data_IF_314848169410
#
_entry.id   IF_314848169410
#
_cell.length_a   1.000
_cell.length_b   1.000
_cell.length_c   1.000
_cell.angle_alpha   90.00
_cell.angle_beta   90.00
_cell.angle_gamma   90.00
#
_symmetry.space_group_name_H-M   'P 1'
#
loop_
_entity.id
_entity.type
_entity.pdbx_description
1 polymer ?
#
# COMPACT_ATOMS: atom_id res chain seq x y z
N UNK A 1 9.71 -23.58 -29.92
CA UNK A 1 10.18 -24.93 -28.69
C UNK A 1 10.38 -24.61 -27.20
N UNK A 2 11.35 -23.58 -26.92
CA UNK A 2 11.86 -22.65 -25.66
C UNK A 2 10.18 -22.38 -25.00
N UNK A 3 9.70 -21.26 -25.47
CA UNK A 3 8.64 -21.22 -25.05
C UNK A 3 7.40 -21.90 -24.35
N UNK A 4 7.23 -23.06 -25.07
CA UNK A 4 6.23 -24.09 -25.00
C UNK A 4 6.98 -25.02 -24.07
N UNK A 5 8.33 -25.45 -23.72
CA UNK A 5 9.04 -25.66 -22.72
C UNK A 5 8.75 -25.20 -21.45
N UNK A 6 9.06 -23.71 -21.32
CA UNK A 6 9.44 -23.09 -20.29
C UNK A 6 7.31 -22.90 -19.64
N UNK A 7 6.37 -23.19 -20.64
CA UNK A 7 5.07 -23.30 -19.96
C UNK A 7 4.47 -24.54 -19.51
N UNK A 8 5.16 -25.19 -20.10
CA UNK A 8 5.19 -27.43 -19.25
C UNK A 8 5.79 -27.28 -18.48
N UNK A 9 6.98 -26.76 -18.16
CA UNK A 9 7.98 -26.41 -16.88
C UNK A 9 7.05 -25.81 -15.39
N UNK A 10 6.49 -24.74 -16.11
CA UNK A 10 5.22 -23.99 -15.17
C UNK A 10 4.43 -24.54 -14.46
N UNK A 11 3.65 -25.57 -15.54
CA UNK A 11 2.59 -26.69 -14.83
C UNK A 11 3.12 -27.71 -14.11
N UNK A 12 4.04 -28.38 -13.92
CA UNK A 12 4.53 -29.31 -13.61
C UNK A 12 5.16 -29.08 -12.41
N UNK A 13 5.74 -27.57 -12.05
CA UNK A 13 6.59 -27.14 -11.07
C UNK A 13 5.88 -26.17 -10.91
N UNK A 14 4.70 -25.68 -10.70
CA UNK A 14 4.23 -24.37 -10.08
C UNK A 14 4.86 -24.03 -8.58
N UNK A 15 5.12 -24.61 -7.97
CA UNK A 15 5.85 -23.92 -6.93
C UNK A 15 7.32 -23.87 -6.67
N UNK A 16 8.06 -24.22 -7.81
CA UNK A 16 9.69 -23.89 -8.11
C UNK A 16 9.54 -22.26 -8.44
N UNK A 17 8.56 -21.62 -9.68
CA UNK A 17 8.33 -20.73 -10.37
C UNK A 17 8.19 -19.62 -9.27
N UNK A 18 7.16 -19.98 -8.38
CA UNK A 18 6.51 -19.47 -7.59
C UNK A 18 7.83 -18.67 -6.55
N UNK A 19 8.12 -19.65 -6.26
CA UNK A 19 9.47 -19.65 -4.85
C UNK A 19 10.79 -18.77 -5.85
N UNK A 20 10.94 -18.83 -6.81
CA UNK A 20 11.98 -17.94 -7.67
C UNK A 20 11.44 -16.53 -8.18
N UNK A 21 10.22 -16.47 -8.58
CA UNK A 21 9.48 -15.25 -8.58
C UNK A 21 9.24 -14.57 -7.33
N UNK A 22 9.12 -15.04 -5.98
CA UNK A 22 9.44 -13.97 -4.89
C UNK A 22 10.79 -14.09 -4.77
N UNK A 23 11.97 -14.71 -4.16
CA UNK A 23 13.19 -14.18 -4.20
C UNK A 23 13.51 -13.58 -5.29
N UNK A 24 12.90 -13.22 -6.42
CA UNK A 24 13.11 -11.74 -6.93
C UNK A 24 12.44 -10.15 -6.59
N UNK A 25 11.78 -10.48 -5.64
CA UNK A 25 10.87 -9.62 -4.96
C UNK A 25 12.22 -8.70 -4.45
N UNK A 26 12.49 -7.43 -4.58
CA UNK A 26 12.94 -6.49 -3.37
C UNK A 26 12.43 -5.99 -2.18
N UNK A 27 11.81 -6.82 -1.84
CA UNK A 27 11.18 -6.81 -0.28
C UNK A 27 11.88 -7.66 0.98
N UNK A 28 11.47 -7.53 2.18
CA UNK A 28 11.47 -8.12 3.05
C UNK A 28 9.97 -9.30 3.09
N UNK A 29 10.03 -10.39 3.28
CA UNK A 29 8.59 -11.37 3.10
C UNK A 29 8.57 -12.24 4.43
N UNK A 30 7.88 -12.32 4.86
CA UNK A 30 8.07 -12.82 6.29
C UNK A 30 7.48 -13.89 6.03
N UNK A 31 7.27 -15.08 6.96
CA UNK A 31 6.96 -16.47 6.76
C UNK A 31 5.52 -16.89 6.55
N UNK A 32 4.90 -17.89 5.43
CA UNK A 32 3.68 -17.86 5.24
C UNK A 32 2.95 -16.60 4.50
N UNK A 33 3.60 -15.98 4.14
CA UNK A 33 3.34 -14.68 3.46
C UNK A 33 2.80 -14.62 1.82
N UNK A 34 2.09 -14.31 1.13
CA UNK A 34 1.31 -14.87 -0.01
C UNK A 34 1.08 -13.38 -0.71
N UNK A 35 1.96 -13.79 -2.07
CA UNK A 35 2.46 -12.40 -3.10
C UNK A 35 1.33 -13.09 -3.97
N UNK A 36 0.34 -12.49 -4.72
CA UNK A 36 -0.67 -12.82 -5.61
C UNK A 36 0.01 -12.41 -6.96
N UNK A 37 0.11 -13.22 -7.91
CA UNK A 37 0.43 -13.32 -8.95
C UNK A 37 0.21 -11.80 -9.77
N UNK A 38 -1.12 -11.35 -9.57
CA UNK A 38 -1.42 -9.71 -9.96
C UNK A 38 -1.28 -8.79 -8.89
N UNK A 39 -0.16 -9.03 -8.00
CA UNK A 39 0.42 -8.36 -7.02
C UNK A 39 1.78 -7.43 -7.68
N UNK A 40 2.22 -6.02 -7.60
CA UNK A 40 3.31 -5.67 -8.50
C UNK A 40 3.87 -5.20 -6.99
N UNK A 41 5.54 -5.29 -6.43
CA UNK A 41 5.88 -4.65 -5.60
C UNK A 41 7.49 -3.60 -6.26
N UNK A 42 7.13 -2.49 -6.62
CA UNK A 42 7.59 -1.43 -6.89
C UNK A 42 9.04 -1.01 -6.20
N UNK A 43 10.11 -1.58 -5.69
CA UNK A 43 10.61 -0.73 -4.73
C UNK A 43 12.12 -0.76 -5.27
N UNK A 44 12.12 0.65 -5.39
CA UNK A 44 12.98 1.36 -5.92
C UNK A 44 14.04 1.42 -5.00
N UNK A 45 14.12 1.15 -3.63
CA UNK A 45 14.90 1.35 -2.54
C UNK A 45 15.64 0.60 -2.14
N UNK A 46 16.44 0.37 -1.09
CA UNK A 46 17.05 -0.86 -0.46
C UNK A 46 15.44 -2.21 -0.14
N UNK A 47 16.30 -3.03 -0.11
CA UNK A 47 15.12 -4.10 0.17
C UNK A 47 14.09 -4.10 1.31
N UNK A 48 15.11 -3.38 2.77
CA UNK A 48 14.16 -3.33 3.92
C UNK A 48 13.45 -1.90 3.68
N UNK A 49 13.48 -1.56 2.78
CA UNK A 49 11.63 -0.41 2.43
C UNK A 49 10.81 -1.30 2.40
N UNK A 50 10.74 -1.69 2.18
CA UNK A 50 9.52 -2.89 2.04
C UNK A 50 9.34 -3.84 3.09
N UNK A 51 8.56 -3.89 3.90
CA UNK A 51 8.56 -4.89 5.28
C UNK A 51 7.53 -5.97 4.99
N UNK A 52 6.81 -7.04 4.87
CA UNK A 52 5.43 -7.37 4.87
C UNK A 52 5.38 -8.52 5.98
N UNK A 53 4.96 -8.95 6.89
CA UNK A 53 4.42 -9.32 8.03
C UNK A 53 4.58 -10.59 7.96
N UNK A 54 5.05 -11.83 8.76
CA UNK A 54 4.25 -13.10 8.17
C UNK A 54 2.55 -13.19 7.83
N UNK A 55 2.14 -14.57 7.21
CA UNK A 55 0.62 -14.69 7.12
C UNK A 55 0.14 -13.28 6.31
N UNK A 56 0.91 -12.52 6.38
CA UNK A 56 0.24 -11.50 5.24
C UNK A 56 0.07 -11.86 3.68
N UNK A 57 -0.99 -10.97 2.76
CA UNK A 57 -1.65 -11.61 1.77
C UNK A 57 -1.61 -10.25 0.91
N UNK A 58 -0.66 -10.45 -0.08
CA UNK A 58 -0.78 -8.97 -0.92
C UNK A 58 -1.34 -9.44 -2.53
N UNK A 59 -2.62 -8.98 -2.66
CA UNK A 59 -2.80 -8.72 -4.41
C UNK A 59 -2.38 -7.46 -4.90
N UNK A 60 -2.57 -6.25 -4.25
CA UNK A 60 -2.23 -5.10 -4.64
C UNK A 60 -0.63 -4.38 -4.84
N UNK A 61 -0.52 -2.77 -5.21
CA UNK A 61 0.29 -2.55 -5.79
C UNK A 61 1.30 -1.97 -4.47
N UNK A 62 2.41 -2.12 -4.14
CA UNK A 62 2.91 -1.74 -3.25
C UNK A 62 4.59 -0.44 -4.24
N UNK A 63 4.58 0.52 -3.86
CA UNK A 63 5.56 1.45 -4.72
C UNK A 63 6.29 2.14 -3.79
N UNK A 64 6.86 2.61 -4.02
CA UNK A 64 8.39 3.10 -2.98
C UNK A 64 9.32 4.15 -4.05
N UNK A 65 8.89 5.25 -3.59
CA UNK A 65 10.32 6.04 -4.36
C UNK A 65 11.30 7.61 -3.81
N UNK A 66 11.70 8.01 -4.42
CA UNK A 66 12.45 9.51 -3.47
C UNK A 66 13.66 8.61 -2.84
N UNK A 67 14.13 7.40 -2.65
CA UNK A 67 15.29 6.93 -1.81
C UNK A 67 14.61 7.01 -0.65
N UNK A 68 14.02 7.52 -0.47
CA UNK A 68 13.00 8.06 1.32
C UNK A 68 11.63 6.37 1.37
N UNK A 69 11.09 6.55 0.62
CA UNK A 69 9.99 5.79 0.63
C UNK A 69 10.12 4.27 1.11
N UNK A 70 9.21 3.97 2.29
CA UNK A 70 8.64 2.84 3.04
C UNK A 70 7.77 2.37 3.05
N UNK A 71 7.24 0.89 3.46
CA UNK A 71 5.87 0.30 3.17
C UNK A 71 6.39 -0.92 4.51
N UNK A 72 5.71 -0.86 5.50
CA UNK A 72 5.90 -1.82 6.32
C UNK A 72 4.52 -2.51 6.82
N UNK A 73 4.28 -3.75 6.53
CA UNK A 73 2.75 -4.24 7.25
C UNK A 73 2.90 -5.67 7.89
N UNK A 74 2.19 -5.65 8.87
CA UNK A 74 2.41 -5.93 9.96
C UNK A 74 2.11 -7.85 9.75
N UNK A 75 1.60 -8.69 10.16
CA UNK A 75 1.10 -10.32 10.21
C UNK A 75 -0.17 -10.13 10.04
N UNK A 76 -0.44 -11.05 9.39
CA UNK A 76 -1.90 -11.67 8.66
C UNK A 76 -2.57 -10.55 8.29
N UNK A 77 -2.33 -9.71 7.60
CA UNK A 77 -2.97 -8.78 6.83
C UNK A 77 -3.15 -8.85 5.62
N UNK A 78 -4.29 -8.02 5.00
CA UNK A 78 -4.53 -8.50 3.51
C UNK A 78 -4.82 -7.00 3.03
N UNK A 79 -3.96 -7.13 1.74
CA UNK A 79 -4.03 -5.95 0.83
C UNK A 79 -4.60 -6.44 -0.55
N UNK A 80 -5.68 -5.90 -0.76
CA UNK A 80 -6.83 -6.22 -1.75
C UNK A 80 -6.25 -5.90 -3.23
N UNK A 81 -6.86 -6.21 -4.46
CA UNK A 81 -6.76 -6.21 -5.83
C UNK A 81 -7.15 -4.76 -6.24
N UNK A 82 -6.41 -4.68 -7.18
CA UNK A 82 -6.21 -2.70 -7.61
C UNK A 82 -6.04 -1.46 -6.49
N UNK A 83 -5.33 -2.07 -5.01
CA UNK A 83 -5.18 -1.50 -4.47
C UNK A 83 -3.80 -0.95 -4.22
N UNK A 84 -3.65 0.51 -4.13
CA UNK A 84 -1.87 0.81 -3.88
C UNK A 84 -1.60 1.99 -2.68
N UNK A 85 -0.55 1.04 -2.93
CA UNK A 85 0.66 1.92 -1.67
C UNK A 85 1.50 2.76 -2.11
N UNK A 86 1.23 3.96 -2.45
CA UNK A 86 2.56 5.08 -2.97
C UNK A 86 3.16 5.80 -1.67
N UNK A 87 4.30 5.17 -1.46
CA UNK A 87 4.94 6.03 -0.51
C UNK A 87 6.38 6.63 -0.75
N UNK A 88 6.35 7.60 -0.57
CA UNK A 88 7.79 8.54 -0.71
C UNK A 88 8.63 9.08 0.67
N UNK A 89 7.81 8.48 1.75
CA UNK A 89 8.47 9.02 3.29
C UNK A 89 8.07 7.30 3.53
N UNK A 90 6.55 7.37 4.24
CA UNK A 90 6.45 6.62 5.01
C UNK A 90 4.97 5.58 5.32
N UNK A 91 4.54 4.52 4.66
CA UNK A 91 3.07 4.19 5.33
C UNK A 91 3.49 2.93 5.78
N UNK A 92 2.72 3.02 7.36
CA UNK A 92 2.68 1.49 8.41
C UNK A 92 1.45 0.98 8.43
N UNK A 93 1.25 -0.39 8.09
CA UNK A 93 -0.14 -0.81 8.43
C UNK A 93 0.40 -1.84 9.13
N UNK A 94 -0.51 -1.89 10.49
CA UNK A 94 -0.42 -2.82 11.57
C UNK A 94 -0.35 -4.15 11.04
N UNK A 95 -1.21 -5.20 12.57
CA UNK A 95 -1.49 -6.47 12.31
C UNK A 95 -2.84 -7.38 12.24
N UNK A 96 -3.31 -7.77 11.19
CA UNK A 96 -4.74 -8.06 11.14
C UNK A 96 -5.57 -7.14 10.20
N UNK A 97 -5.22 -6.33 9.75
CA UNK A 97 -5.57 -4.90 8.82
C UNK A 97 -5.75 -5.64 7.83
N UNK A 98 -7.54 -5.55 7.60
CA UNK A 98 -8.24 -6.02 5.84
C UNK A 98 -8.26 -4.43 5.17
N UNK A 99 -7.39 -4.23 3.70
CA UNK A 99 -7.52 -3.35 2.88
C UNK A 99 -8.78 -4.06 1.83
N UNK A 100 -9.72 -3.79 1.46
CA UNK A 100 -10.18 -4.10 0.04
C UNK A 100 -9.76 -4.41 -0.96
N UNK A 101 -10.49 -4.29 -2.33
CA UNK A 101 -10.31 -3.72 -3.56
C UNK A 101 -10.03 -2.06 -3.60
N UNK A 102 -9.16 -1.87 -4.78
CA UNK A 102 -9.29 -0.27 -5.18
C UNK A 102 -9.00 0.64 -4.39
N UNK A 103 -9.11 0.07 -3.21
CA UNK A 103 -8.06 1.48 -1.82
C UNK A 103 -6.85 2.04 -2.78
N UNK A 104 -6.88 3.33 -2.06
CA UNK A 104 -5.85 4.28 -2.47
C UNK A 104 -4.91 4.73 -0.92
N UNK A 105 -3.73 4.71 -0.84
CA UNK A 105 -3.11 4.77 -0.16
C UNK A 105 -1.58 5.92 -0.11
N UNK A 106 -1.52 7.04 -0.06
CA UNK A 106 -0.56 7.86 -0.47
C UNK A 106 -0.39 9.25 0.66
N UNK A 107 1.15 8.80 1.23
CA UNK A 107 1.30 9.66 1.73
C UNK A 107 2.25 11.20 1.31
N UNK A 108 2.14 11.72 0.41
CA UNK A 108 2.34 12.65 -0.16
C UNK A 108 1.52 13.23 -1.05
N UNK A 109 1.93 14.29 -2.31
CA UNK A 109 0.80 14.97 -2.49
C UNK A 109 1.11 14.62 -4.24
N UNK A 110 1.93 13.41 -4.65
CA UNK A 110 2.61 13.19 -5.98
C UNK A 110 2.94 14.56 -6.86
N UNK A 111 2.14 15.68 -6.94
CA UNK A 111 3.11 16.70 -7.86
C UNK A 111 3.13 17.57 -6.87
N UNK A 112 3.82 18.59 -6.92
CA UNK A 112 4.25 19.86 -6.48
C UNK A 112 2.55 20.88 -6.26
N UNK A 113 2.55 21.60 -5.27
CA UNK A 113 0.85 22.46 -5.57
C UNK A 113 1.49 24.21 -6.24
N UNK A 114 2.72 24.00 -6.04
CA UNK A 114 2.76 25.12 -7.18
C UNK A 114 3.05 25.17 -8.85
N UNK A 115 1.65 25.63 -9.22
CA UNK A 115 1.45 25.61 -10.76
C UNK A 115 3.18 25.75 -11.77
N UNK A 116 3.68 26.53 -11.60
CA UNK A 116 5.27 26.65 -12.32
C UNK A 116 5.62 25.35 -12.05
N UNK A 117 5.95 24.83 -10.98
CA UNK A 117 6.88 23.67 -10.83
C UNK A 117 6.23 22.45 -11.53
N UNK A 118 4.80 22.65 -10.86
CA UNK A 118 4.40 21.02 -11.46
C UNK A 118 4.18 21.23 -13.09
N UNK A 119 4.07 22.15 -13.53
CA UNK A 119 4.08 22.65 -15.15
C UNK A 119 5.35 21.94 -15.84
N UNK A 120 6.82 22.25 -15.18
CA UNK A 120 7.88 21.91 -15.56
C UNK A 120 7.96 20.77 -14.94
N UNK A 121 7.18 20.14 -13.91
CA UNK A 121 7.68 18.77 -13.54
C UNK A 121 6.45 17.42 -15.12
N UNK A 122 5.63 18.09 -15.27
CA UNK A 122 5.20 17.37 -16.08
C UNK A 122 5.92 16.81 -17.28
N UNK A 123 6.52 18.62 -18.19
CA UNK A 123 7.33 18.40 -19.38
C UNK A 123 8.48 17.26 -18.81
N UNK A 124 9.00 17.84 -18.03
CA UNK A 124 10.30 16.54 -17.58
C UNK A 124 9.86 15.32 -18.31
N UNK A 125 8.94 14.66 -17.27
CA UNK A 125 8.37 13.27 -17.22
C UNK A 125 8.24 12.94 -18.45
N UNK A 126 7.20 14.04 -19.40
CA UNK A 126 7.08 13.31 -20.69
C UNK A 126 8.37 13.23 -21.60
N UNK A 127 9.36 14.22 -21.50
CA UNK A 127 10.23 14.42 -22.31
C UNK A 127 11.81 13.36 -21.73
N UNK A 128 11.76 13.30 -20.45
CA UNK A 128 13.14 12.63 -20.12
C UNK A 128 13.29 11.46 -19.57
N UNK A 129 11.68 11.22 -18.83
CA UNK A 129 10.91 10.51 -17.77
C UNK A 129 11.16 10.76 -16.60
N UNK A 130 11.09 9.90 -15.95
CA UNK A 130 10.71 10.27 -14.26
C UNK A 130 11.33 10.82 -13.39
N UNK A 131 11.56 11.60 -12.93
CA UNK A 131 12.46 12.82 -12.05
C UNK A 131 12.08 12.30 -10.84
N UNK A 132 13.00 12.40 -10.03
CA UNK A 132 12.53 13.14 -8.39
C UNK A 132 12.12 13.82 -8.07
N UNK A 133 10.98 14.76 -7.74
CA UNK A 133 10.08 15.41 -7.23
C UNK A 133 10.62 15.97 -5.67
N UNK A 134 11.18 17.43 -5.61
CA UNK A 134 11.08 17.89 -4.03
C UNK A 134 9.92 18.44 -3.51
N UNK A 135 9.88 18.29 -2.30
CA UNK A 135 8.60 18.91 -1.68
C UNK A 135 7.28 18.88 -2.12
N UNK A 136 7.24 17.01 -2.46
CA UNK A 136 5.60 16.33 -1.90
C UNK A 136 4.74 16.90 -0.86
N UNK A 137 5.44 17.57 0.23
CA UNK A 137 4.79 17.71 0.98
C UNK A 137 4.27 16.44 2.17
N UNK A 138 5.30 15.62 1.95
CA UNK A 138 4.87 14.41 2.51
C UNK A 138 4.74 13.84 3.71
N UNK A 139 4.05 13.15 4.42
CA UNK A 139 3.50 13.09 5.55
C UNK A 139 2.96 11.63 5.86
N UNK A 140 3.70 10.60 6.70
CA UNK A 140 3.61 9.50 6.80
C UNK A 140 2.07 9.07 7.17
N UNK A 141 1.74 7.88 6.61
CA UNK A 141 0.12 7.36 6.68
C UNK A 141 0.42 6.09 7.98
N UNK A 142 0.03 6.05 9.05
CA UNK A 142 -0.21 5.14 9.79
C UNK A 142 -1.85 4.49 9.92
N UNK A 143 -1.56 2.91 9.84
CA UNK A 143 -3.02 2.20 9.77
C UNK A 143 -3.00 1.05 11.20
N UNK A 144 -3.29 1.46 12.20
CA UNK A 144 -3.20 0.73 13.49
C UNK A 144 -4.05 -0.68 13.31
N UNK A 145 -3.45 -1.40 14.34
CA UNK A 145 -4.18 -3.29 14.16
C UNK A 145 -5.69 -3.12 14.33
N UNK A 146 -6.00 -4.19 13.51
CA UNK A 146 -7.26 -4.73 12.97
C UNK A 146 -7.99 -3.79 12.53
N UNK A 147 -7.70 -2.77 11.80
CA UNK A 147 -8.31 -1.58 11.08
C UNK A 147 -8.92 -2.53 9.97
N UNK A 148 -10.05 -2.46 9.14
CA UNK A 148 -10.90 -2.44 8.05
C UNK A 148 -11.30 -1.58 7.21
N UNK A 149 -10.42 -1.28 5.77
CA UNK A 149 -10.63 -0.32 5.06
C UNK A 149 -11.57 -0.65 4.08
N UNK A 150 -12.83 -0.04 3.39
CA UNK A 150 -13.74 -0.93 2.88
C UNK A 150 -13.25 -0.22 1.29
N UNK A 151 -13.78 -1.00 0.29
CA UNK A 151 -13.03 -0.56 -1.28
C UNK A 151 -13.60 0.57 -1.73
N UNK A 152 -12.48 0.97 -2.59
CA UNK A 152 -12.18 2.12 -3.17
C UNK A 152 -12.25 3.78 -2.18
N UNK A 153 -11.46 3.54 -0.98
CA UNK A 153 -12.00 4.59 -0.03
C UNK A 153 -10.51 5.14 -0.23
N UNK A 154 -9.66 5.91 -0.09
CA UNK A 154 -8.54 6.86 -0.08
C UNK A 154 -8.04 7.10 0.94
N UNK A 155 -6.99 6.86 1.57
CA UNK A 155 -6.25 7.44 2.54
C UNK A 155 -4.98 8.46 2.51
N UNK A 156 -5.66 9.74 2.77
CA UNK A 156 -4.42 10.44 2.61
C UNK A 156 -3.02 11.13 3.32
N UNK A 157 -1.91 11.42 3.21
CA UNK A 157 -0.69 11.63 3.85
C UNK A 157 -1.03 12.86 5.01
N UNK A 158 -0.69 11.39 6.17
CA UNK A 158 -0.56 12.05 7.52
C UNK A 158 -2.26 11.73 8.30
N UNK A 159 -2.78 11.06 7.62
CA UNK A 159 -3.62 10.04 8.29
C UNK A 159 -2.78 9.10 9.66
N UNK A 160 -3.75 9.15 10.79
CA UNK A 160 -3.10 7.92 11.63
C UNK A 160 -4.65 7.54 11.57
N UNK A 161 -5.01 5.84 11.23
CA UNK A 161 -6.30 5.54 12.01
C UNK A 161 -5.38 4.27 12.77
N UNK A 162 -6.77 4.94 13.90
CA UNK A 162 -6.41 3.75 15.46
C UNK A 162 -6.85 2.83 15.28
N UNK A 163 -7.02 1.58 15.95
CA UNK A 163 -7.03 0.19 16.26
C UNK A 163 -8.46 0.07 15.85
N UNK A 164 -8.73 -1.40 15.51
CA UNK A 164 -10.04 -1.44 15.44
C UNK A 164 -11.35 -0.96 14.65
N UNK A 165 -10.72 0.25 13.67
CA UNK A 165 -11.43 1.46 13.55
C UNK A 165 -11.76 0.62 12.07
N UNK A 166 -13.18 1.10 11.45
CA UNK A 166 -14.02 0.52 10.15
C UNK A 166 -13.83 2.18 9.23
N UNK A 167 -13.08 1.35 8.24
CA UNK A 167 -13.29 2.78 6.72
C UNK A 167 -14.44 2.45 6.16
N UNK A 168 -15.50 2.80 5.89
CA UNK A 168 -16.56 2.80 4.72
C UNK A 168 -16.18 2.91 3.10
N UNK A 169 -16.97 2.07 2.21
CA UNK A 169 -16.27 2.35 1.02
C UNK A 169 -16.12 3.83 0.90
N UNK A 170 -15.62 3.92 -0.85
CA UNK A 170 -15.72 4.72 -1.09
C UNK A 170 -15.73 6.40 -0.31
N UNK A 171 -15.05 6.28 0.92
CA UNK A 171 -14.61 6.51 1.85
C UNK A 171 -12.94 7.94 1.20
N UNK A 172 -13.22 9.15 1.80
CA UNK A 172 -11.92 9.79 1.60
C UNK A 172 -11.61 10.51 2.94
N UNK A 173 -10.52 9.84 3.65
CA UNK A 173 -9.93 10.01 4.62
C UNK A 173 -8.94 11.01 4.81
N UNK A 174 -9.27 12.42 5.10
CA UNK A 174 -8.71 13.53 5.39
C UNK A 174 -8.00 14.03 6.63
N UNK A 175 -8.23 13.60 7.60
CA UNK A 175 -8.05 13.63 9.24
C UNK A 175 -7.62 12.27 9.81
N UNK A 176 -7.15 12.25 10.75
CA UNK A 176 -6.50 11.33 11.50
C UNK A 176 -8.06 10.34 11.99
N UNK A 177 -8.26 9.06 12.30
CA UNK A 177 -9.42 8.82 13.13
C UNK A 177 -9.02 8.09 14.50
N UNK A 178 -9.70 7.71 15.31
CA UNK A 178 -9.70 7.47 16.52
C UNK A 178 -9.68 6.08 16.33
N UNK A 179 -9.32 5.19 17.66
CA UNK A 179 -9.62 3.73 17.62
C UNK A 179 -11.31 3.58 17.78
N UNK A 180 -11.62 2.26 17.53
CA UNK A 180 -13.34 2.08 18.21
C UNK A 180 -13.68 2.94 17.43
N UNK A 181 -14.08 3.15 16.24
CA UNK A 181 -14.55 4.11 15.36
C UNK A 181 -15.10 3.53 13.97
N UNK A 182 -16.59 3.49 13.51
CA UNK A 182 -16.72 3.85 12.23
C UNK A 182 -16.89 5.40 11.55
N UNK A 183 -16.14 5.16 10.27
CA UNK A 183 -15.93 6.26 9.68
C UNK A 183 -16.49 6.08 8.11
N UNK A 184 -17.14 7.23 7.46
CA UNK A 184 -17.50 7.04 6.03
C UNK A 184 -17.89 8.63 5.58
N UNK A 185 -17.91 8.38 4.39
CA UNK A 185 -18.04 9.49 3.45
C UNK A 185 -16.89 10.49 2.83
N UNK A 186 -17.17 11.34 2.40
CA UNK A 186 -16.14 12.39 1.41
C UNK A 186 -16.37 13.58 1.86
N UNK A 187 -15.49 14.21 2.69
CA UNK A 187 -14.32 13.59 3.47
C UNK A 187 -15.08 12.97 4.59
N UNK A 188 -14.45 11.74 5.25
CA UNK A 188 -14.99 10.92 6.12
C UNK A 188 -15.24 11.44 7.62
N UNK A 189 -15.86 11.34 8.01
CA UNK A 189 -16.78 11.54 9.34
C UNK A 189 -17.09 10.48 10.18
N UNK A 190 -16.82 10.70 11.29
CA UNK A 190 -17.05 9.12 12.14
C UNK A 190 -19.03 9.32 12.31
N UNK A 191 -19.21 8.51 12.27
CA UNK A 191 -20.45 7.95 12.14
C UNK A 191 -21.08 7.12 13.60
N UNK A 192 -20.02 6.26 13.96
CA UNK A 192 -19.92 5.49 15.47
C UNK A 192 -19.34 5.55 15.77
N UNK A 193 -19.22 5.01 17.27
CA UNK A 193 -18.23 3.90 17.98
C UNK A 193 -18.51 2.38 17.85
N UNK A 194 -17.67 1.67 17.85
CA UNK A 194 -17.52 0.46 18.23
C UNK A 194 -17.34 0.35 19.75
N UNK A 195 -18.47 -0.38 20.45
CA UNK A 195 -18.23 -0.59 21.30
C UNK A 195 -16.97 -1.93 21.68
N UNK A 196 -16.06 -2.04 22.51
CA UNK A 196 -14.78 -2.56 22.47
C UNK A 196 -14.88 -2.94 23.87
N UNK A 197 -15.63 -4.05 24.18
CA UNK A 197 -15.61 -5.08 25.68
C UNK A 197 -14.63 -6.12 24.96
N UNK A 198 -13.33 -5.14 25.60
CA UNK A 198 -11.95 -6.38 26.20
C UNK A 198 -12.27 -8.05 26.58
N UNK A 199 -12.12 -8.96 25.83
CA UNK A 199 -12.20 -9.57 25.88
C UNK A 199 -11.28 -10.64 26.92
#
# INVERSE_FOLDING_TARGET
>A
MIRVIKNLARVCFPDYFERKRIRLINAVIGKDAVIYKQAAINNGNSRESVIIGEGTHIAGLLFTANNKGRISIGHHSFIGEGTRLYSVIGITIGNNVQIAHNVNIFDNNIHSLDPIERQKEFIVNTTQGFIQINDLREKEVIIGDNVWIGAGAFILKGVTIGENTIVGAGSVVVKSLPANVVAAGNPAKIIKSIPFDAF
#
